data_IF_928683177561
#
_entry.id   IF_928683177561
#
_cell.length_a   1.000
_cell.length_b   1.000
_cell.length_c   1.000
_cell.angle_alpha   90.00
_cell.angle_beta   90.00
_cell.angle_gamma   90.00
#
_symmetry.space_group_name_H-M   'P 1'
#
loop_
_entity.id
_entity.type
_entity.pdbx_description
1 polymer ?
#
# COMPACT_ATOMS: atom_id res chain seq x y z
N UNK A 1 -12.65 12.98 20.38
CA UNK A 1 -12.01 12.42 20.16
C UNK A 1 -12.43 10.92 19.23
N UNK A 2 -12.40 10.96 18.10
CA UNK A 2 -12.38 10.14 17.84
C UNK A 2 -11.77 9.59 16.50
N UNK A 3 -10.70 9.46 16.54
CA UNK A 3 -9.32 8.73 15.82
C UNK A 3 -10.36 8.33 14.89
N UNK A 4 -10.42 8.47 13.80
CA UNK A 4 -11.30 7.46 13.11
C UNK A 4 -10.26 6.41 12.60
N UNK A 5 -10.28 4.95 13.12
CA UNK A 5 -9.89 3.40 12.56
C UNK A 5 -9.40 3.60 11.16
N UNK A 6 -8.15 3.91 11.36
CA UNK A 6 -7.42 4.04 9.87
C UNK A 6 -7.20 2.79 9.56
N UNK A 7 -8.04 2.41 9.00
CA UNK A 7 -7.65 1.28 7.50
C UNK A 7 -6.39 1.54 7.82
N UNK A 8 -5.68 0.28 8.04
CA UNK A 8 -4.07 0.80 8.00
C UNK A 8 -3.49 0.45 6.71
N UNK A 9 -3.00 1.66 6.58
CA UNK A 9 -2.33 1.95 5.67
C UNK A 9 -1.54 0.99 4.92
N UNK A 10 -1.58 0.69 3.66
CA UNK A 10 -0.74 -0.23 3.40
C UNK A 10 1.45 0.10 3.79
N UNK A 11 1.93 -0.54 4.45
CA UNK A 11 2.99 -0.11 4.81
C UNK A 11 4.25 -0.52 3.32
N UNK A 12 5.49 0.23 3.85
CA UNK A 12 6.60 -0.41 2.96
C UNK A 12 6.97 -1.82 2.90
N UNK A 13 6.96 -2.56 2.49
CA UNK A 13 7.55 -3.91 2.44
C UNK A 13 6.37 -4.33 2.09
N UNK A 14 4.74 -4.25 2.30
CA UNK A 14 3.80 -5.17 2.23
C UNK A 14 3.62 -5.69 0.60
N UNK A 15 2.77 -6.67 0.56
CA UNK A 15 2.34 -7.15 -0.61
C UNK A 15 1.19 -6.56 -0.66
N UNK A 16 0.89 -5.94 -2.37
CA UNK A 16 -0.47 -5.38 -2.77
C UNK A 16 -0.88 -7.12 -3.96
N UNK A 17 -2.03 -6.86 -3.63
CA UNK A 17 -2.39 -7.72 -5.44
C UNK A 17 -3.52 -6.68 -5.94
N UNK A 18 -3.37 -6.25 -7.40
CA UNK A 18 -3.65 -5.55 -8.30
C UNK A 18 -5.25 -5.98 -8.23
N UNK A 19 -6.29 -5.33 -7.86
CA UNK A 19 -7.39 -5.88 -8.24
C UNK A 19 -8.36 -4.95 -9.11
N UNK A 20 -7.91 -3.93 -9.60
CA UNK A 20 -8.41 -2.90 -10.38
C UNK A 20 -7.55 -1.96 -11.20
N UNK A 21 -7.39 -1.69 -12.54
CA UNK A 21 -7.04 -0.81 -13.32
C UNK A 21 -7.00 0.73 -13.52
N UNK A 22 -7.97 1.44 -12.33
CA UNK A 22 -8.11 2.60 -12.68
C UNK A 22 -7.19 3.76 -12.69
N UNK A 23 -6.11 3.46 -12.59
CA UNK A 23 -4.71 4.43 -12.79
C UNK A 23 -3.69 4.06 -13.79
N UNK A 24 -3.25 4.30 -14.32
CA UNK A 24 -2.46 4.75 -15.22
C UNK A 24 -0.96 3.98 -15.13
N UNK A 25 -0.71 2.23 -14.92
CA UNK A 25 -0.05 1.74 -14.58
C UNK A 25 0.20 0.26 -14.92
N UNK A 26 1.06 -0.35 -15.69
CA UNK A 26 1.29 -1.65 -16.30
C UNK A 26 0.75 -2.88 -16.11
N UNK A 27 0.84 -3.05 -14.49
CA UNK A 27 -0.17 -3.76 -14.25
C UNK A 27 -0.93 -5.01 -14.16
N UNK A 28 -1.04 -6.06 -14.46
CA UNK A 28 -2.14 -6.97 -14.68
C UNK A 28 -3.15 -7.11 -13.12
N UNK A 29 -4.22 -7.41 -13.71
CA UNK A 29 -5.34 -8.00 -12.03
C UNK A 29 -5.10 -8.99 -12.04
N UNK A 30 -4.96 -9.23 -10.55
CA UNK A 30 -4.35 -10.48 -9.84
C UNK A 30 -2.56 -10.22 -9.64
N UNK A 31 -1.99 -9.63 -10.34
CA UNK A 31 -0.84 -9.46 -10.10
C UNK A 31 -0.33 -8.86 -8.74
N UNK A 32 0.75 -9.46 -8.37
CA UNK A 32 1.07 -9.29 -7.08
C UNK A 32 2.43 -8.21 -6.75
N UNK A 33 2.78 -6.97 -6.09
CA UNK A 33 3.60 -6.09 -6.23
C UNK A 33 3.69 -5.69 -4.79
N UNK A 34 5.15 -5.01 -4.40
CA UNK A 34 6.07 -4.62 -3.04
C UNK A 34 5.72 -3.40 -3.16
N UNK A 35 5.00 -2.95 -2.12
CA UNK A 35 4.70 -1.17 -1.64
C UNK A 35 6.33 -1.10 -1.36
N UNK A 36 6.52 -0.13 -2.32
CA UNK A 36 7.79 1.16 -2.26
C UNK A 36 7.89 1.89 -1.35
N UNK A 37 6.67 2.66 -2.06
CA UNK A 37 6.54 3.88 -0.89
C UNK A 37 5.18 4.15 -0.37
N UNK A 38 4.75 4.78 0.60
CA UNK A 38 3.01 5.51 0.92
C UNK A 38 3.25 6.51 0.87
N UNK A 39 2.30 6.92 -0.02
CA UNK A 39 1.48 8.39 -0.95
C UNK A 39 0.43 9.40 -0.29
N UNK A 40 0.41 10.01 0.62
CA UNK A 40 -0.63 10.85 0.96
C UNK A 40 -0.98 11.85 -0.16
N UNK A 41 -1.82 12.10 -1.15
CA UNK A 41 -2.18 13.13 -1.83
C UNK A 41 -2.40 13.98 -1.04
N UNK A 42 -2.79 15.60 -0.76
CA UNK A 42 -3.62 16.28 0.11
C UNK A 42 -4.91 16.24 -0.01
N UNK A 43 -5.85 16.71 1.22
CA UNK A 43 -7.05 16.04 1.42
C UNK A 43 -8.02 16.57 0.30
N UNK A 44 -7.70 17.04 -0.40
CA UNK A 44 -8.56 18.12 -0.87
C UNK A 44 -9.43 17.03 -2.38
N UNK A 45 -8.65 16.13 -2.47
CA UNK A 45 -9.35 15.21 -3.36
C UNK A 45 -9.26 13.82 -2.89
N UNK A 46 -8.83 13.55 -1.68
CA UNK A 46 -9.08 12.14 -0.75
C UNK A 46 -8.74 11.05 -1.34
N UNK A 47 -7.62 11.24 -2.09
CA UNK A 47 -7.28 10.01 -3.30
C UNK A 47 -5.63 9.34 -2.77
N UNK A 48 -5.57 8.53 -1.58
CA UNK A 48 -4.63 8.16 -1.30
C UNK A 48 -4.21 6.81 -1.74
N UNK A 49 -2.72 6.55 -2.09
CA UNK A 49 -2.29 5.21 -2.42
C UNK A 49 -0.80 4.46 -2.16
N UNK A 50 -0.32 3.72 -2.89
CA UNK A 50 1.06 3.12 -2.45
C UNK A 50 1.91 3.46 -3.91
N UNK A 51 3.02 3.50 -3.54
CA UNK A 51 3.87 3.42 -5.21
C UNK A 51 4.39 1.98 -5.01
N UNK A 52 4.53 1.18 -6.13
CA UNK A 52 4.66 -0.44 -5.61
C UNK A 52 4.99 -0.55 -6.65
N UNK A 53 6.02 -1.78 -6.86
CA UNK A 53 7.00 -2.50 -7.98
C UNK A 53 7.05 -3.91 -7.59
N UNK A 54 7.19 -4.26 -8.96
CA UNK A 54 7.45 -6.08 -9.07
C UNK A 54 8.79 -6.37 -8.75
N UNK A 55 9.59 -5.61 -8.92
CA UNK A 55 10.68 -6.16 -7.93
C UNK A 55 11.11 -4.76 -7.32
N UNK A 56 12.21 -4.78 -6.30
CA UNK A 56 13.00 -3.26 -5.83
C UNK A 56 13.66 -2.83 -6.78
N UNK A 57 13.87 -3.14 -7.84
CA UNK A 57 14.67 -2.61 -8.35
C UNK A 57 14.01 -2.25 -9.93
N UNK A 58 13.00 -2.25 -9.91
CA UNK A 58 11.91 -2.26 -11.21
C UNK A 58 11.06 -0.78 -11.32
N UNK A 59 11.12 -0.36 -12.05
CA UNK A 59 10.00 0.80 -12.04
C UNK A 59 8.87 1.12 -11.30
N UNK A 60 8.30 2.06 -10.16
CA UNK A 60 7.90 1.81 -9.55
C UNK A 60 6.68 2.64 -9.90
N UNK A 61 5.28 2.54 -9.92
CA UNK A 61 4.21 3.06 -10.16
C UNK A 61 3.05 2.85 -8.86
N UNK A 62 2.68 4.59 -9.15
CA UNK A 62 1.63 4.93 -8.34
C UNK A 62 -0.26 4.20 -7.94
N UNK A 63 -0.13 3.04 -7.41
CA UNK A 63 -1.68 2.38 -6.88
C UNK A 63 -2.18 3.02 -6.22
N UNK A 64 -3.53 3.42 -6.87
CA UNK A 64 -4.60 3.83 -5.99
C UNK A 64 -5.23 2.97 -4.84
N UNK A 65 -5.32 3.12 -3.42
CA UNK A 65 -6.36 2.43 -2.71
C UNK A 65 -7.23 1.49 -2.99
N UNK A 66 -7.60 1.89 -3.82
CA UNK A 66 -9.34 1.25 -4.60
C UNK A 66 -9.20 0.15 -5.50
N UNK A 67 -7.43 0.66 -6.12
CA UNK A 67 -6.98 -0.63 -6.82
C UNK A 67 -6.32 -1.71 -6.63
N UNK A 68 -5.97 -2.13 -5.05
CA UNK A 68 -5.30 -3.01 -4.60
C UNK A 68 -5.67 -3.62 -3.56
N UNK A 69 -5.73 -4.62 -2.99
CA UNK A 69 -5.83 -5.46 -1.47
C UNK A 69 -4.74 -5.51 -1.05
N UNK A 70 -4.17 -5.38 0.23
CA UNK A 70 -3.16 -5.77 1.06
C UNK A 70 -3.06 -7.28 1.52
N UNK A 71 -2.17 -8.18 0.73
CA UNK A 71 -2.83 -10.06 0.83
C UNK A 71 -1.35 -10.27 1.65
N UNK A 72 -0.36 -9.31 1.75
CA UNK A 72 0.82 -9.68 3.15
C UNK A 72 1.18 -8.59 3.52
N UNK A 73 1.41 -8.60 5.02
CA UNK A 73 2.26 -7.57 5.81
C UNK A 73 3.16 -7.92 5.94
N UNK A 74 4.32 -7.25 5.50
CA UNK A 74 5.87 -7.05 5.84
C UNK A 74 5.86 -6.84 7.58
N UNK A 75 6.24 -8.16 8.52
CA UNK A 75 6.12 -7.88 9.60
C UNK A 75 7.42 -6.88 10.67
N UNK A 76 7.58 -5.82 9.87
CA UNK A 76 8.21 -4.74 10.52
C UNK A 76 7.53 -3.35 10.94
N UNK A 77 6.94 -3.26 12.37
CA UNK A 77 7.88 -3.91 13.98
C UNK A 77 6.32 -4.27 14.73
N UNK A 78 6.28 -4.14 16.08
CA UNK A 78 6.86 -4.02 16.96
C UNK A 78 7.49 -5.20 17.96
N UNK A 79 9.04 -5.41 17.55
CA UNK A 79 9.68 -5.90 19.40
C UNK A 79 9.44 -4.78 20.49
N UNK A 80 8.69 -5.06 21.40
CA UNK A 80 9.19 -4.24 22.35
C UNK A 80 7.52 -3.49 23.29
N UNK A 81 6.96 -3.87 23.55
CA UNK A 81 6.02 -3.16 25.43
C UNK A 81 5.70 -4.58 26.16
N UNK A 82 6.64 -4.41 27.23
CA UNK A 82 6.34 -5.62 28.39
C UNK A 82 4.46 -5.24 29.04
N UNK A 83 4.08 -6.49 29.16
CA UNK A 83 3.32 -6.07 30.61
C UNK A 83 2.94 -7.37 31.24
N UNK A 84 4.26 -8.00 31.98
CA UNK A 84 4.00 -9.29 32.98
C UNK A 84 4.95 -8.73 34.05
#
# INVERSE_FOLDING_TARGET
>A
MSEAIHQENALVGNRIQITGNTNDHPFEIGQVLIVTNWYDFEPEDGEFGVEAAEHMETEHWFVRHADYIVIERSSIITEDDSCG
#
